data_IF_878563502360
#
_entry.id   IF_878563502360
#
_cell.length_a   1.000
_cell.length_b   1.000
_cell.length_c   1.000
_cell.angle_alpha   90.00
_cell.angle_beta   90.00
_cell.angle_gamma   90.00
#
_symmetry.space_group_name_H-M   'P 1'
#
loop_
_entity.id
_entity.type
_entity.pdbx_description
1 polymer ?
#
# COMPACT_ATOMS: atom_id res chain seq x y z
N UNK A 1 8.26 3.54 -26.57
CA UNK A 1 8.57 4.35 -25.90
C UNK A 1 8.85 3.32 -24.58
N UNK A 2 9.98 4.16 -23.78
CA UNK A 2 10.70 2.77 -22.93
C UNK A 2 9.76 2.64 -21.67
N UNK A 3 9.04 2.03 -21.51
CA UNK A 3 8.28 1.39 -20.22
C UNK A 3 9.30 1.63 -19.08
N UNK A 4 9.37 2.91 -19.13
CA UNK A 4 10.48 3.14 -17.32
C UNK A 4 9.42 2.48 -16.51
N UNK A 5 10.36 1.60 -15.48
CA UNK A 5 9.61 1.40 -14.42
C UNK A 5 10.30 1.89 -13.31
N UNK A 6 9.10 1.98 -12.57
CA UNK A 6 9.90 2.48 -10.97
C UNK A 6 9.59 1.18 -10.17
N UNK A 7 10.11 1.51 -8.89
CA UNK A 7 10.28 0.23 -8.07
C UNK A 7 9.98 0.96 -6.48
N UNK A 8 9.24 0.90 -5.85
CA UNK A 8 8.16 1.29 -4.71
C UNK A 8 8.80 0.11 -3.95
N UNK A 9 8.75 0.62 -2.22
CA UNK A 9 9.08 -0.26 -1.30
C UNK A 9 7.95 -0.50 -0.56
N UNK A 10 6.71 -1.49 -0.34
CA UNK A 10 5.84 -1.25 0.29
C UNK A 10 6.29 -1.82 2.11
N UNK A 11 6.56 -1.54 2.90
CA UNK A 11 7.16 -1.54 4.56
C UNK A 11 5.49 -2.49 5.39
N UNK A 12 4.10 -1.76 5.03
CA UNK A 12 3.16 -2.46 6.12
C UNK A 12 3.67 -2.46 7.36
N UNK A 13 3.03 -1.50 8.16
CA UNK A 13 2.12 -1.77 9.61
C UNK A 13 0.34 -1.40 9.37
N UNK A 14 0.09 -2.72 9.50
CA UNK A 14 -1.82 -3.20 9.71
C UNK A 14 -1.35 -3.03 11.17
N UNK A 15 -2.10 -2.85 11.76
CA UNK A 15 -3.39 -2.31 13.26
C UNK A 15 -4.20 -3.76 12.94
N UNK A 16 -3.98 -3.97 14.54
CA UNK A 16 -4.21 -5.49 15.09
C UNK A 16 -5.19 -6.24 14.68
N UNK A 17 -5.14 -7.44 13.40
CA UNK A 17 -6.04 -8.00 13.14
C UNK A 17 -6.39 -9.06 11.64
N UNK A 18 -4.94 -9.11 10.84
CA UNK A 18 -4.44 -10.23 9.79
C UNK A 18 -5.12 -11.31 10.64
N UNK A 19 -5.16 -11.99 9.73
CA UNK A 19 -5.17 -13.78 9.74
C UNK A 19 -3.65 -13.94 9.40
N UNK A 20 -3.28 -14.85 10.20
CA UNK A 20 -1.58 -15.91 11.21
C UNK A 20 -1.02 -15.49 9.20
N UNK A 21 -1.99 -16.14 8.14
CA UNK A 21 -1.13 -16.23 7.09
C UNK A 21 -0.37 -15.00 6.42
N UNK A 22 -1.57 -13.65 6.07
CA UNK A 22 -1.28 -12.29 5.92
C UNK A 22 0.42 -12.23 6.92
N UNK A 23 -0.42 -12.26 7.81
CA UNK A 23 0.76 -11.42 8.92
C UNK A 23 2.24 -12.03 8.48
N UNK A 24 2.04 -13.45 8.42
CA UNK A 24 3.66 -14.38 8.16
C UNK A 24 4.59 -13.54 6.73
N UNK A 25 3.62 -13.12 6.03
CA UNK A 25 3.74 -12.48 4.70
C UNK A 25 4.96 -11.20 5.33
N UNK A 26 4.09 -10.28 6.28
CA UNK A 26 5.30 -9.33 6.44
C UNK A 26 5.72 -9.00 7.93
N UNK A 27 5.51 -9.69 8.82
CA UNK A 27 6.26 -10.05 10.46
C UNK A 27 7.50 -9.86 10.17
N UNK A 28 8.56 -10.27 9.13
CA UNK A 28 9.70 -10.35 9.62
C UNK A 28 10.32 -8.83 8.52
N UNK A 29 9.60 -8.36 8.63
CA UNK A 29 9.85 -6.24 8.27
C UNK A 29 10.30 -6.99 6.89
N UNK A 30 9.86 -7.32 5.93
CA UNK A 30 10.11 -7.59 4.68
C UNK A 30 9.90 -6.31 4.00
N UNK A 31 10.75 -5.99 2.89
CA UNK A 31 10.33 -4.73 2.30
C UNK A 31 9.73 -5.27 1.04
N UNK A 32 8.53 -5.45 0.82
CA UNK A 32 8.13 -6.03 -0.50
C UNK A 32 8.47 -4.59 -1.59
N UNK A 33 9.59 -5.17 -2.63
CA UNK A 33 9.36 -4.22 -3.80
C UNK A 33 8.20 -4.62 -4.80
N UNK A 34 7.75 -3.71 -5.03
CA UNK A 34 6.71 -3.98 -6.60
C UNK A 34 7.16 -2.73 -7.34
N UNK A 35 7.03 -3.08 -8.82
CA UNK A 35 7.72 -2.86 -9.81
C UNK A 35 6.24 -2.24 -10.60
N UNK A 36 5.99 -0.91 -10.60
CA UNK A 36 5.18 -0.62 -11.78
C UNK A 36 5.41 0.53 -12.80
N UNK A 37 5.06 0.93 -13.67
CA UNK A 37 5.07 1.90 -15.04
C UNK A 37 5.01 3.25 -14.54
N UNK A 38 5.88 4.11 -15.15
CA UNK A 38 6.12 5.32 -14.74
C UNK A 38 4.20 6.31 -14.80
N UNK A 39 3.92 6.88 -14.03
CA UNK A 39 2.64 7.74 -13.86
C UNK A 39 1.83 6.79 -13.39
N UNK A 40 2.27 5.71 -12.92
CA UNK A 40 1.44 4.98 -11.70
C UNK A 40 1.25 5.24 -10.89
N UNK A 41 -0.07 5.42 -10.15
CA UNK A 41 -0.48 6.13 -8.72
C UNK A 41 -0.84 5.14 -7.70
N UNK A 42 -0.77 5.97 -6.65
CA UNK A 42 -1.15 5.19 -5.35
C UNK A 42 -2.71 4.36 -5.49
N UNK A 43 -3.55 4.62 -6.62
CA UNK A 43 -4.68 3.71 -6.56
C UNK A 43 -4.32 2.16 -7.74
N UNK A 44 -3.48 2.68 -8.62
CA UNK A 44 -2.87 1.46 -8.61
C UNK A 44 -2.25 0.51 -8.01
N UNK A 45 -1.46 0.77 -7.29
CA UNK A 45 -1.09 -0.26 -6.33
C UNK A 45 -1.91 -0.82 -5.12
N UNK A 46 -2.92 0.16 -4.56
CA UNK A 46 -4.25 -0.71 -4.23
C UNK A 46 -4.95 -1.39 -4.91
N UNK A 47 -5.46 -1.06 -6.34
CA UNK A 47 -5.67 -2.53 -6.95
C UNK A 47 -5.13 -3.22 -7.58
N UNK A 48 -3.46 -3.52 -7.34
CA UNK A 48 -2.91 -4.70 -7.44
C UNK A 48 -2.94 -5.21 -5.98
N UNK A 49 -2.95 -4.86 -4.60
CA UNK A 49 -3.31 -5.61 -3.48
C UNK A 49 -4.96 -6.05 -3.11
N UNK A 50 -4.96 -6.88 -3.85
CA UNK A 50 -6.64 -7.89 -4.06
C UNK A 50 -6.68 -8.07 -2.24
N UNK A 51 -6.16 -7.89 -1.39
CA UNK A 51 -6.25 -8.77 0.07
C UNK A 51 -6.50 -7.31 1.13
N UNK A 52 -6.71 -6.11 0.54
CA UNK A 52 -7.31 -5.30 1.05
C UNK A 52 -8.33 -4.72 0.94
N UNK A 53 -9.17 -5.28 0.37
CA UNK A 53 -10.31 -4.81 -0.34
C UNK A 53 -10.55 -4.32 -1.58
N UNK A 54 -11.97 -3.78 -1.84
CA UNK A 54 -12.47 -3.52 -3.07
C UNK A 54 -12.17 -1.49 -3.08
N UNK A 55 -12.38 -0.34 -4.09
CA UNK A 55 -12.05 0.57 -3.52
C UNK A 55 -13.12 1.20 -3.27
N UNK A 56 -14.76 0.74 -3.00
CA UNK A 56 -15.91 0.97 -2.40
C UNK A 56 -15.48 0.79 -0.69
N UNK A 57 -14.44 -0.24 -0.38
CA UNK A 57 -14.44 -0.65 0.92
C UNK A 57 -13.47 0.08 1.80
N UNK A 58 -12.68 0.87 0.76
CA UNK A 58 -11.42 1.55 1.29
C UNK A 58 -11.59 3.07 2.17
N UNK A 59 -12.93 3.30 1.56
CA UNK A 59 -13.05 4.39 2.41
C UNK A 59 -13.76 4.28 3.73
N UNK A 60 -14.86 3.56 3.36
CA UNK A 60 -15.57 2.69 4.47
C UNK A 60 -14.56 2.04 5.48
N UNK A 61 -13.33 1.71 5.15
CA UNK A 61 -12.37 1.41 5.97
C UNK A 61 -11.20 2.45 6.45
N UNK A 62 -11.72 3.62 6.12
CA UNK A 62 -10.47 4.45 6.49
C UNK A 62 -8.82 4.71 6.14
N UNK A 63 -9.11 3.82 4.88
CA UNK A 63 -7.73 3.28 4.28
C UNK A 63 -6.58 4.69 4.61
N UNK A 64 -5.89 4.88 5.13
CA UNK A 64 -4.60 6.01 5.07
C UNK A 64 -3.49 5.38 4.70
N UNK A 65 -2.57 5.80 3.01
CA UNK A 65 -1.72 5.78 2.64
C UNK A 65 -0.86 6.92 2.77
N UNK A 66 0.17 6.73 3.58
CA UNK A 66 1.57 7.36 3.57
C UNK A 66 2.89 6.84 2.81
N UNK A 67 3.02 7.84 2.00
CA UNK A 67 4.26 8.04 0.83
C UNK A 67 5.50 8.63 1.85
N UNK A 68 6.72 7.82 1.71
CA UNK A 68 7.74 8.27 3.03
C UNK A 68 7.31 9.00 4.20
N UNK A 69 6.52 8.58 4.87
CA UNK A 69 5.80 9.02 5.92
C UNK A 69 5.11 10.10 6.02
N UNK A 70 4.97 11.00 4.79
CA UNK A 70 3.74 11.35 4.36
C UNK A 70 2.18 11.65 4.01
N UNK A 71 0.85 11.71 4.61
CA UNK A 71 -0.26 11.40 4.17
C UNK A 71 -0.59 11.81 2.60
N UNK A 72 -1.09 10.97 1.77
CA UNK A 72 -1.12 10.90 0.42
C UNK A 72 -3.18 10.54 0.12
N UNK A 73 -3.04 10.91 -1.34
CA UNK A 73 -4.04 10.79 -1.71
C UNK A 73 -4.17 9.63 -3.05
N UNK A 74 -5.06 8.85 -2.60
CA UNK A 74 -4.86 8.10 -3.99
C UNK A 74 -4.86 8.42 -5.96
N UNK A 75 -4.63 9.67 -5.47
CA UNK A 75 -4.23 10.30 -6.47
C UNK A 75 -2.84 10.87 -6.92
N UNK A 76 -1.71 10.16 -6.26
CA UNK A 76 -0.59 10.66 -6.01
C UNK A 76 -0.17 9.71 -7.02
N UNK A 77 1.00 10.09 -7.74
CA UNK A 77 1.86 9.47 -8.92
C UNK A 77 3.29 9.18 -8.15
N UNK A 78 2.97 7.59 -8.07
CA UNK A 78 4.24 6.66 -7.40
C UNK A 78 5.68 7.67 -8.25
N UNK A 79 6.70 7.86 -7.38
CA UNK A 79 7.57 7.64 -7.93
C UNK A 79 9.32 7.00 -7.47
N UNK A 80 9.89 6.94 -8.23
CA UNK A 80 10.97 5.41 -8.17
C UNK A 80 11.67 5.78 -6.66
N UNK A 81 11.53 4.80 -5.93
CA UNK A 81 12.32 4.38 -4.80
C UNK A 81 11.23 5.03 -3.45
N UNK A 82 10.08 5.12 -3.56
CA UNK A 82 9.03 5.68 -3.16
C UNK A 82 8.44 4.18 -1.59
N UNK A 83 8.70 4.65 -0.31
CA UNK A 83 8.11 3.92 0.98
C UNK A 83 6.54 3.98 0.99
N UNK A 84 5.95 3.00 1.13
CA UNK A 84 4.20 3.15 1.03
C UNK A 84 3.77 2.20 2.51
N UNK A 85 3.38 3.04 3.24
CA UNK A 85 2.73 2.51 4.55
C UNK A 85 1.45 2.51 4.17
N UNK A 86 0.45 1.31 4.50
CA UNK A 86 -0.38 1.77 4.55
C UNK A 86 -1.35 1.74 6.14
N UNK A 87 -2.22 1.77 6.37
CA UNK A 87 -2.62 2.12 7.66
C UNK A 87 -4.28 1.61 7.98
N UNK A 88 -4.75 1.22 8.54
CA UNK A 88 -6.71 0.63 8.46
C UNK A 88 -6.63 0.86 9.94
N UNK A 89 -7.10 1.96 10.37
CA UNK A 89 -8.06 1.87 11.47
C UNK A 89 -8.87 0.96 11.70
N UNK A 90 -8.67 -0.02 13.10
CA UNK A 90 -9.63 -0.48 13.41
C UNK A 90 -10.12 -0.43 14.53
N UNK A 91 -11.54 -0.28 14.37
CA UNK A 91 -12.66 0.40 15.32
C UNK A 91 -12.74 -0.73 16.33
N UNK A 92 -11.56 -0.71 17.47
CA UNK A 92 -12.26 -1.83 18.68
C UNK A 92 -13.16 -1.71 19.30
N UNK A 93 -14.24 -2.21 19.43
CA UNK A 93 -15.25 -3.12 19.98
C UNK A 93 -14.61 -4.03 21.56
#
# INVERSE_FOLDING_TARGET
>A
MADQKIKIKLKSSFAVGATEEFLESFQDGHEVIMEFDEGATVLDLLNRLSSIGSSHEWDDMLLHVFVNNVLKGMDYVLQDTDEINLHLPISGG
#
